data_IF_555777246544
#
_entry.id   IF_555777246544
#
_cell.length_a   1.000
_cell.length_b   1.000
_cell.length_c   1.000
_cell.angle_alpha   90.00
_cell.angle_beta   90.00
_cell.angle_gamma   90.00
#
_symmetry.space_group_name_H-M   'P 1'
#
loop_
_entity.id
_entity.type
_entity.pdbx_description
1 polymer ?
#
# COMPACT_ATOMS: atom_id res chain seq x y z
N UNK A 1 -42.65 -31.94 -6.48
CA UNK A 1 -42.00 -30.68 -6.65
C UNK A 1 -40.97 -30.99 -6.36
N UNK A 2 -39.40 -30.87 -7.01
CA UNK A 2 -38.47 -30.95 -7.14
C UNK A 2 -38.20 -29.12 -6.81
N UNK A 3 -37.17 -29.51 -6.04
CA UNK A 3 -36.36 -28.20 -5.64
C UNK A 3 -35.28 -27.60 -6.60
N UNK A 4 -34.81 -26.64 -7.01
CA UNK A 4 -33.63 -26.65 -8.02
C UNK A 4 -32.57 -26.50 -6.45
N UNK A 5 -31.28 -27.60 -7.04
CA UNK A 5 -30.22 -27.47 -6.62
C UNK A 5 -29.30 -26.39 -6.17
N UNK A 6 -29.29 -25.31 -5.68
CA UNK A 6 -28.62 -24.55 -5.12
C UNK A 6 -27.00 -24.89 -5.48
N UNK A 7 -26.78 -23.96 -6.19
CA UNK A 7 -25.34 -24.49 -7.63
C UNK A 7 -24.37 -23.87 -6.50
N UNK A 8 -23.42 -24.83 -5.49
CA UNK A 8 -22.72 -23.95 -4.86
C UNK A 8 -21.50 -22.99 -5.10
N UNK A 9 -21.92 -21.72 -5.25
CA UNK A 9 -20.66 -20.97 -6.42
C UNK A 9 -19.10 -21.59 -5.75
N UNK A 10 -18.61 -21.92 -6.83
CA UNK A 10 -17.57 -22.30 -7.04
C UNK A 10 -16.33 -21.17 -6.64
N UNK A 11 -15.85 -21.63 -5.62
CA UNK A 11 -15.08 -20.66 -4.32
C UNK A 11 -13.82 -20.49 -5.46
N UNK A 12 -13.58 -19.79 -6.01
CA UNK A 12 -12.62 -19.36 -7.03
C UNK A 12 -11.19 -19.00 -6.11
N UNK A 13 -10.50 -19.71 -5.92
CA UNK A 13 -9.01 -19.73 -5.42
C UNK A 13 -8.48 -18.80 -5.58
N UNK A 14 -8.91 -17.59 -7.03
CA UNK A 14 -8.29 -17.13 -7.49
C UNK A 14 -8.88 -15.43 -6.75
N UNK A 15 -9.22 -15.69 -5.59
CA UNK A 15 -10.82 -14.68 -5.21
C UNK A 15 -10.23 -14.41 -3.77
N UNK A 16 -9.32 -15.40 -3.04
CA UNK A 16 -8.86 -15.80 -1.70
C UNK A 16 -7.91 -15.13 -1.34
N UNK A 17 -8.25 -14.32 -0.08
CA UNK A 17 -7.32 -12.97 0.48
C UNK A 17 -6.21 -14.27 1.19
N UNK A 18 -4.94 -13.70 1.12
CA UNK A 18 -3.57 -14.57 0.89
C UNK A 18 -2.96 -13.11 2.32
N UNK A 19 -2.25 -13.83 3.10
CA UNK A 19 -2.34 -13.14 4.03
C UNK A 19 -0.24 -13.20 4.30
N UNK A 20 0.40 -12.81 3.82
CA UNK A 20 2.14 -12.81 3.48
C UNK A 20 2.93 -11.84 4.18
N UNK A 21 3.96 -12.39 5.06
CA UNK A 21 5.14 -11.34 4.98
C UNK A 21 6.29 -11.52 4.45
N UNK A 22 6.82 -10.56 3.83
CA UNK A 22 8.08 -10.43 3.28
C UNK A 22 9.19 -9.61 3.53
N UNK A 23 10.69 -10.51 4.10
CA UNK A 23 11.77 -9.34 4.79
C UNK A 23 12.39 -8.59 3.33
N UNK A 24 12.17 -7.04 3.65
CA UNK A 24 12.77 -6.10 3.04
C UNK A 24 13.41 -5.49 3.86
N UNK A 25 14.73 -5.07 3.70
CA UNK A 25 15.53 -3.64 4.10
C UNK A 25 16.01 -4.07 5.75
N UNK A 26 15.89 -5.50 6.20
CA UNK A 26 16.00 -5.59 7.55
C UNK A 26 14.99 -5.82 8.37
N UNK A 27 13.10 -5.49 7.50
CA UNK A 27 11.96 -4.93 8.41
C UNK A 27 11.26 -6.65 7.78
N UNK A 28 10.08 -7.22 8.18
CA UNK A 28 8.83 -7.82 7.88
C UNK A 28 7.37 -7.48 7.63
N UNK A 29 7.45 -6.84 6.21
CA UNK A 29 6.76 -6.22 5.61
C UNK A 29 5.44 -7.59 5.68
N UNK A 30 3.97 -6.47 6.48
CA UNK A 30 3.11 -7.81 5.96
C UNK A 30 2.11 -7.32 5.36
N UNK A 31 1.51 -8.00 4.04
CA UNK A 31 0.86 -7.84 2.88
C UNK A 31 -0.15 -8.60 3.04
N UNK A 32 -1.56 -8.41 2.19
CA UNK A 32 -2.99 -8.58 1.75
C UNK A 32 -2.60 -8.88 0.40
N UNK A 33 -2.48 -10.41 -0.33
CA UNK A 33 -2.46 -10.42 -1.52
C UNK A 33 -3.65 -11.30 -2.21
N UNK A 34 -4.63 -11.11 -3.69
CA UNK A 34 -5.54 -11.67 -4.30
C UNK A 34 -5.31 -11.54 -5.80
N UNK A 35 -6.14 -12.32 -5.80
CA UNK A 35 -6.04 -12.48 -8.05
C UNK A 35 -4.98 -13.11 -8.17
N UNK A 36 -4.76 -13.45 -9.73
CA UNK A 36 -3.82 -14.15 -10.17
C UNK A 36 -2.69 -13.18 -10.58
N UNK A 37 -1.42 -13.36 -10.19
CA UNK A 37 -0.39 -13.00 -10.69
C UNK A 37 -0.33 -12.67 -12.22
N UNK A 38 -0.66 -12.99 -12.95
CA UNK A 38 -0.60 -12.96 -14.70
C UNK A 38 -2.10 -11.77 -14.94
N UNK A 39 -2.52 -10.85 -14.22
CA UNK A 39 -3.66 -9.87 -14.33
C UNK A 39 -3.02 -8.94 -14.07
N UNK A 40 -3.12 -7.64 -14.34
CA UNK A 40 -3.12 -6.65 -14.26
C UNK A 40 -2.28 -6.26 -12.68
N UNK A 41 -1.93 -5.55 -12.43
CA UNK A 41 -1.32 -5.64 -10.79
C UNK A 41 -2.04 -4.02 -10.45
N UNK A 42 -2.44 -4.11 -9.36
CA UNK A 42 -3.18 -2.73 -8.89
C UNK A 42 -2.25 -3.26 -7.41
N UNK A 43 -1.59 -1.95 -6.45
CA UNK A 43 -1.08 -1.58 -5.73
C UNK A 43 -2.08 -0.64 -4.83
N UNK A 44 -2.28 -1.30 -3.30
CA UNK A 44 -3.09 -0.24 -2.32
C UNK A 44 -2.35 0.23 -1.33
N UNK A 45 -1.68 1.31 -1.06
CA UNK A 45 -1.29 2.13 0.29
C UNK A 45 -2.22 2.61 0.59
N UNK A 46 -2.13 2.21 2.38
CA UNK A 46 -2.95 2.65 3.20
C UNK A 46 -2.67 4.15 3.64
N UNK A 47 -3.33 4.86 4.38
CA UNK A 47 -3.01 6.05 4.93
C UNK A 47 -3.20 5.88 6.75
N UNK A 48 -2.91 6.95 7.41
CA UNK A 48 -3.14 7.07 8.74
C UNK A 48 -4.50 7.34 9.31
N UNK A 49 -4.49 6.59 10.45
CA UNK A 49 -4.32 5.47 11.30
C UNK A 49 -4.28 4.38 10.81
N UNK A 50 -4.50 3.36 9.90
CA UNK A 50 -5.04 2.56 9.31
C UNK A 50 -3.88 1.77 8.65
N UNK A 51 -4.22 0.54 8.35
CA UNK A 51 -3.70 -0.65 7.81
C UNK A 51 -4.17 -1.16 6.37
N UNK A 52 -3.14 -1.62 5.56
CA UNK A 52 -4.04 -2.53 4.45
C UNK A 52 -5.42 -3.46 5.03
N UNK A 53 -5.67 -3.28 6.55
CA UNK A 53 -6.86 -3.95 6.55
C UNK A 53 -8.45 -3.15 6.24
N UNK A 54 -8.34 -1.77 6.18
CA UNK A 54 -8.78 -1.52 5.46
C UNK A 54 -9.67 -1.03 4.22
N UNK A 55 -8.75 -1.78 3.61
CA UNK A 55 -8.98 -2.39 2.05
C UNK A 55 -9.75 -4.15 1.98
N UNK A 56 -10.08 -4.52 2.95
CA UNK A 56 -10.52 -5.49 3.09
C UNK A 56 -12.15 -6.33 2.78
N UNK A 57 -12.69 -5.02 2.30
CA UNK A 57 -13.72 -5.16 1.29
C UNK A 57 -13.61 -5.22 -0.09
N UNK A 58 -12.39 -3.97 -0.66
CA UNK A 58 -12.38 -3.92 -1.63
C UNK A 58 -11.55 -5.38 -2.48
N UNK A 59 -10.37 -5.60 -1.76
CA UNK A 59 -9.86 -6.37 -1.79
C UNK A 59 -10.44 -7.10 -2.79
N UNK A 60 -11.19 -8.46 -2.36
CA UNK A 60 -11.98 -9.76 -3.05
C UNK A 60 -12.61 -8.85 -4.47
N UNK A 61 -13.17 -7.66 -4.13
CA UNK A 61 -13.99 -7.37 -5.49
C UNK A 61 -13.19 -7.07 -6.72
N UNK A 62 -11.91 -6.68 -6.32
CA UNK A 62 -10.89 -6.36 -7.25
C UNK A 62 -10.21 -7.21 -7.81
N UNK A 63 -9.99 -8.43 -6.99
CA UNK A 63 -9.25 -9.76 -7.39
C UNK A 63 -9.79 -10.99 -8.31
N UNK A 64 -11.16 -9.96 -8.43
CA UNK A 64 -11.84 -10.63 -9.80
C UNK A 64 -11.14 -10.60 -11.05
N UNK A 65 -10.86 -9.25 -11.29
CA UNK A 65 -10.21 -9.17 -12.64
C UNK A 65 -8.36 -8.60 -12.60
N UNK A 66 -8.14 -8.44 -11.32
CA UNK A 66 -6.82 -7.96 -11.04
C UNK A 66 -6.16 -8.65 -9.55
N UNK A 67 -4.58 -8.77 -9.87
CA UNK A 67 -3.72 -8.61 -9.39
C UNK A 67 -3.85 -7.90 -8.03
N UNK A 68 -3.89 -7.75 -6.80
CA UNK A 68 -4.03 -7.14 -5.78
C UNK A 68 -3.06 -6.81 -4.51
N UNK A 69 -2.54 -5.96 -4.32
CA UNK A 69 -1.38 -6.29 -3.48
C UNK A 69 -1.62 -5.30 -2.38
N UNK A 70 -2.00 -5.40 -1.01
CA UNK A 70 -1.90 -4.19 -0.22
C UNK A 70 -1.09 -4.66 0.73
N UNK A 71 -0.12 -3.86 1.32
CA UNK A 71 0.94 -3.97 1.94
C UNK A 71 0.50 -2.87 3.27
N UNK A 72 0.57 -3.33 4.62
CA UNK A 72 1.42 -2.25 5.95
C UNK A 72 2.47 -1.92 5.71
N UNK A 73 2.38 -0.42 5.72
CA UNK A 73 3.76 0.22 5.69
C UNK A 73 4.37 -0.18 6.67
N UNK A 74 6.04 0.25 7.11
CA UNK A 74 6.59 0.42 8.16
C UNK A 74 6.11 1.09 9.36
N UNK A 75 6.04 0.83 10.58
CA UNK A 75 5.29 1.27 11.56
C UNK A 75 3.70 1.40 11.52
N UNK A 76 3.31 0.69 10.84
CA UNK A 76 1.28 0.05 10.68
C UNK A 76 0.91 -1.47 10.64
N UNK A 77 -0.36 -1.78 11.45
CA UNK A 77 -0.60 -2.83 10.89
C UNK A 77 0.20 -4.08 11.36
N UNK A 78 0.41 -5.06 10.42
CA UNK A 78 1.26 -6.54 10.73
C UNK A 78 2.25 -6.35 10.88
N UNK A 79 3.08 -5.17 9.73
CA UNK A 79 4.68 -5.07 9.65
C UNK A 79 5.39 -4.61 10.99
N UNK A 80 6.78 -4.63 10.69
CA UNK A 80 7.52 -4.06 11.56
C UNK A 80 7.33 -2.50 11.73
N UNK A 81 7.50 -2.61 13.86
CA UNK A 81 7.41 -1.09 14.04
C UNK A 81 9.15 -0.44 14.38
N UNK A 82 10.00 -0.62 13.92
CA UNK A 82 11.54 -0.18 14.73
C UNK A 82 10.77 1.14 15.47
N UNK A 83 11.89 1.63 16.62
CA UNK A 83 12.01 2.87 17.25
C UNK A 83 12.50 3.72 16.43
N UNK A 84 12.19 5.04 16.92
CA UNK A 84 12.39 5.97 15.98
C UNK A 84 13.78 6.26 15.79
N UNK A 85 14.75 6.07 16.63
CA UNK A 85 15.90 5.67 16.53
C UNK A 85 17.16 4.69 16.00
N UNK A 86 15.89 3.86 15.18
CA UNK A 86 16.26 2.57 14.38
C UNK A 86 15.62 2.66 13.30
N UNK A 87 14.77 3.56 12.96
CA UNK A 87 14.43 3.77 11.67
C UNK A 87 14.00 5.28 11.29
N UNK A 88 14.23 5.85 10.82
CA UNK A 88 13.90 7.46 9.96
C UNK A 88 12.25 7.07 9.31
N UNK A 89 11.58 7.54 9.97
CA UNK A 89 10.16 7.95 9.61
C UNK A 89 9.42 8.55 8.90
N UNK A 90 10.54 8.75 7.69
CA UNK A 90 10.40 9.90 6.70
C UNK A 90 9.19 9.46 5.38
N UNK A 91 8.64 10.25 4.74
CA UNK A 91 7.95 9.80 3.57
C UNK A 91 9.33 9.17 1.86
N UNK A 92 10.03 9.87 2.37
CA UNK A 92 11.20 8.92 1.91
C UNK A 92 11.88 7.69 1.76
N UNK A 93 11.85 7.50 3.21
CA UNK A 93 12.61 6.20 3.65
C UNK A 93 11.23 5.08 3.74
N UNK A 94 10.56 6.02 3.56
CA UNK A 94 8.33 4.92 3.85
C UNK A 94 8.39 4.19 2.02
N UNK A 95 8.69 5.52 0.85
CA UNK A 95 8.85 4.96 -0.08
C UNK A 95 9.77 4.34 -0.69
N UNK A 96 11.32 4.22 0.33
CA UNK A 96 12.12 3.29 -0.52
C UNK A 96 11.86 1.65 0.06
N UNK A 97 11.87 1.78 1.09
CA UNK A 97 11.29 0.37 1.66
C UNK A 97 10.25 -0.12 0.78
N UNK A 98 9.27 0.56 0.35
CA UNK A 98 8.19 0.32 -0.50
C UNK A 98 8.08 -0.16 -2.11
N UNK A 99 9.63 0.52 -2.60
CA UNK A 99 9.83 0.03 -3.50
C UNK A 99 10.63 -1.17 -3.57
N UNK A 100 11.65 -1.41 -2.78
CA UNK A 100 12.36 -2.46 -2.89
C UNK A 100 11.40 -4.09 -2.07
N UNK A 101 9.87 -3.90 -1.36
CA UNK A 101 9.01 -4.53 -0.93
C UNK A 101 8.64 -4.85 -2.45
N UNK A 102 7.72 -4.20 -3.26
CA UNK A 102 7.56 -4.50 -4.63
C UNK A 102 8.43 -5.24 -5.28
N UNK A 103 9.34 -5.01 -5.36
CA UNK A 103 11.07 -5.63 -6.61
C UNK A 103 11.17 -6.90 -5.52
N UNK A 104 11.37 -7.02 -4.32
CA UNK A 104 11.43 -8.54 -3.60
C UNK A 104 10.17 -9.75 -3.88
N UNK A 105 8.72 -8.97 -4.38
CA UNK A 105 7.70 -9.62 -4.81
C UNK A 105 7.39 -9.20 -6.14
N UNK A 106 8.75 -9.47 -7.15
CA UNK A 106 8.20 -9.26 -8.76
C UNK A 106 7.46 -8.04 -9.07
N UNK A 107 6.52 -7.61 -8.30
CA UNK A 107 5.60 -6.17 -9.26
C UNK A 107 6.61 -5.13 -9.52
N UNK A 108 6.83 -5.29 -10.94
CA UNK A 108 7.20 -4.40 -11.30
C UNK A 108 6.48 -3.24 -11.89
N UNK A 109 5.25 -3.40 -12.81
CA UNK A 109 4.74 -3.08 -13.44
C UNK A 109 3.19 -2.88 -12.94
N UNK A 110 2.26 -1.88 -12.19
CA UNK A 110 1.17 -1.86 -11.45
C UNK A 110 0.63 -0.50 -11.82
N UNK A 111 -0.72 -0.25 -11.54
CA UNK A 111 -1.67 0.63 -10.97
C UNK A 111 -1.49 0.76 -9.53
N UNK A 112 -1.54 1.85 -8.68
CA UNK A 112 -1.26 2.34 -7.72
C UNK A 112 -2.89 3.50 -7.33
N UNK A 113 -3.15 2.41 -6.01
CA UNK A 113 -4.14 3.20 -5.29
C UNK A 113 -3.88 3.74 -4.11
N UNK A 114 -3.43 4.81 -4.33
CA UNK A 114 -3.21 6.16 -3.04
C UNK A 114 -4.44 6.79 -1.57
N UNK A 115 -3.93 6.29 -0.70
CA UNK A 115 -5.10 7.25 0.45
C UNK A 115 -3.97 7.91 1.29
N UNK A 116 -4.63 9.36 1.61
CA UNK A 116 -4.08 10.09 2.74
C UNK A 116 -2.53 9.87 2.55
N UNK A 117 -1.65 9.06 3.44
CA UNK A 117 -0.43 8.98 3.45
C UNK A 117 0.37 8.23 2.77
N UNK A 118 -0.01 7.43 2.08
CA UNK A 118 -0.32 6.15 0.68
C UNK A 118 -0.04 7.06 -0.17
N UNK A 119 -0.39 8.89 -0.31
CA UNK A 119 -0.49 9.65 -1.35
C UNK A 119 1.25 9.93 -1.49
N UNK A 120 1.77 10.84 -0.22
CA UNK A 120 2.97 11.08 -0.56
C UNK A 120 4.38 9.81 -0.84
N UNK A 121 3.76 8.41 -0.09
CA UNK A 121 4.73 7.63 -0.64
C UNK A 121 4.42 7.04 -2.32
N UNK A 122 2.97 6.79 -2.40
CA UNK A 122 2.73 6.86 -3.82
C UNK A 122 3.56 7.57 -4.93
N UNK A 123 3.08 9.24 -5.06
CA UNK A 123 3.87 10.13 -5.32
C UNK A 123 5.45 9.94 -5.46
N UNK A 124 6.27 9.24 -4.70
CA UNK A 124 7.41 9.14 -4.76
C UNK A 124 7.93 8.33 -5.10
N UNK A 125 6.86 6.66 -5.63
CA UNK A 125 7.44 5.47 -6.13
C UNK A 125 7.08 6.18 -7.31
N UNK A 126 5.62 7.09 -8.20
CA UNK A 126 5.56 7.50 -9.40
C UNK A 126 6.64 8.53 -9.72
N UNK A 127 7.72 9.67 -8.92
CA UNK A 127 8.55 9.76 -9.48
C UNK A 127 9.78 9.67 -9.86
N UNK A 128 10.27 8.27 -9.08
CA UNK A 128 11.66 7.35 -8.90
C UNK A 128 11.02 6.71 -9.96
N UNK A 129 10.49 5.57 -10.37
CA UNK A 129 9.90 5.08 -11.22
C UNK A 129 8.26 5.40 -12.22
N UNK A 130 8.81 5.73 -13.07
CA UNK A 130 7.28 6.54 -13.61
C UNK A 130 6.70 5.71 -14.68
N UNK A 131 7.63 5.06 -15.40
CA UNK A 131 7.74 3.51 -15.98
C UNK A 131 7.26 2.30 -15.84
N UNK A 132 7.07 2.34 -14.55
CA UNK A 132 6.26 1.03 -13.74
C UNK A 132 5.02 1.42 -13.35
N UNK A 133 4.46 2.79 -12.88
CA UNK A 133 3.34 2.88 -12.91
C UNK A 133 2.18 3.39 -13.96
N UNK A 134 1.19 2.19 -14.26
CA UNK A 134 0.01 2.44 -15.24
C UNK A 134 -0.65 3.72 -15.19
N UNK A 135 -1.53 3.53 -14.18
CA UNK A 135 -2.43 4.27 -13.64
C UNK A 135 -2.30 4.81 -12.26
N UNK A 136 -2.88 6.05 -11.31
CA UNK A 136 -2.91 6.43 -9.90
C UNK A 136 -4.51 7.03 -10.04
N UNK A 137 -4.88 6.27 -8.99
CA UNK A 137 -6.06 6.28 -8.31
C UNK A 137 -6.34 7.01 -6.92
N UNK A 138 -6.42 8.02 -7.00
CA UNK A 138 -6.31 8.97 -5.58
C UNK A 138 -7.49 8.99 -4.73
N UNK A 139 -7.41 9.22 -3.63
CA UNK A 139 -8.30 9.65 -2.39
C UNK A 139 -7.99 10.16 -1.70
N UNK A 140 -8.39 11.38 -1.37
CA UNK A 140 -8.38 11.81 -0.01
C UNK A 140 -6.53 12.56 0.27
N UNK A 141 -5.67 12.30 -0.78
CA UNK A 141 -4.17 11.93 -0.81
C UNK A 141 -3.88 13.89 -0.66
N UNK A 142 -2.70 13.98 -0.74
CA UNK A 142 -1.95 15.13 -0.21
C UNK A 142 -0.53 14.92 -0.53
N UNK A 143 -0.25 15.57 -1.80
CA UNK A 143 1.13 15.77 -2.61
C UNK A 143 2.05 17.05 -2.27
N UNK A 144 1.85 17.90 -1.43
CA UNK A 144 1.83 18.96 -1.01
C UNK A 144 1.79 19.21 0.38
N UNK A 145 2.45 20.22 1.53
CA UNK A 145 2.24 20.60 2.63
C UNK A 145 1.09 21.60 2.57
N UNK A 146 0.69 22.43 1.75
CA UNK A 146 -0.07 23.33 1.08
C UNK A 146 -1.50 22.80 1.56
N UNK A 147 -1.51 20.99 1.09
CA UNK A 147 -2.87 20.51 1.35
C UNK A 147 -3.24 20.09 2.30
N UNK A 148 -2.58 20.36 3.72
CA UNK A 148 -2.59 19.50 5.08
C UNK A 148 -3.75 20.66 5.80
N UNK A 149 -4.73 20.45 6.04
CA UNK A 149 -5.32 21.77 6.87
C UNK A 149 -4.50 20.92 8.34
N UNK A 150 -4.89 22.80 9.08
CA UNK A 150 -4.61 22.89 10.37
C UNK A 150 -4.15 21.81 11.51
N UNK A 151 -5.21 20.69 11.42
CA UNK A 151 -5.29 19.92 12.16
C UNK A 151 -3.97 18.71 12.14
N UNK A 152 -4.30 18.19 10.52
CA UNK A 152 -3.24 17.54 10.24
C UNK A 152 -1.75 17.94 10.53
N UNK A 153 -1.55 19.35 10.22
CA UNK A 153 -0.35 19.99 10.31
C UNK A 153 0.30 19.88 11.34
N UNK A 154 -0.25 19.84 12.20
CA UNK A 154 0.12 19.65 13.70
C UNK A 154 0.80 18.34 13.92
N UNK A 155 0.09 17.06 13.50
CA UNK A 155 0.91 15.70 13.62
C UNK A 155 1.78 15.46 12.40
N UNK A 156 2.31 16.23 11.45
CA UNK A 156 2.88 15.98 9.98
C UNK A 156 4.27 16.94 9.87
N UNK A 157 3.77 18.24 10.51
CA UNK A 157 5.08 19.13 10.65
C UNK A 157 6.26 18.76 10.89
N UNK A 158 6.64 17.50 12.02
CA UNK A 158 7.33 17.13 12.51
C UNK A 158 8.34 16.10 11.21
N UNK A 159 7.45 15.43 10.03
CA UNK A 159 8.08 14.50 9.35
C UNK A 159 8.32 15.28 7.79
N UNK A 160 7.34 16.67 7.93
CA UNK A 160 8.03 17.60 6.76
C UNK A 160 9.06 18.31 6.74
N UNK A 161 9.33 18.66 7.95
CA UNK A 161 10.44 19.77 8.41
C UNK A 161 11.97 19.61 8.44
N UNK A 162 11.81 17.80 8.75
CA UNK A 162 13.42 17.20 9.17
C UNK A 162 14.26 17.54 7.67
N UNK A 163 13.66 17.82 6.69
CA UNK A 163 14.80 18.32 5.67
C UNK A 163 15.70 19.56 5.69
N UNK A 164 15.00 20.56 6.51
CA UNK A 164 15.39 21.60 6.71
C UNK A 164 16.53 21.89 7.60
N UNK A 165 16.99 21.11 8.20
CA UNK A 165 18.12 21.30 9.22
C UNK A 165 19.08 20.60 8.86
N UNK A 166 19.71 20.26 7.91
CA UNK A 166 20.87 19.19 7.55
C UNK A 166 21.40 20.09 6.46
N UNK A 167 21.50 21.59 6.32
CA UNK A 167 22.42 22.32 5.71
C UNK A 167 23.69 22.76 6.54
#
# INVERSE_FOLDING_TARGET
MSFPAFSAEKNDSATQVRYKTQRVDGLNIFFREAGSPSRPTIVLLHGFPSSSHMYRDLIPKLSVNYHVVAADMPGFGYSDQPSVEQFDYTFDHLASVMDHFLDSISVTRYSIYIQDYGAPVGFRLFLKHPERIQAIITQNGNAYAEGLRSVLGCVDRPLLERKKSRN
#
